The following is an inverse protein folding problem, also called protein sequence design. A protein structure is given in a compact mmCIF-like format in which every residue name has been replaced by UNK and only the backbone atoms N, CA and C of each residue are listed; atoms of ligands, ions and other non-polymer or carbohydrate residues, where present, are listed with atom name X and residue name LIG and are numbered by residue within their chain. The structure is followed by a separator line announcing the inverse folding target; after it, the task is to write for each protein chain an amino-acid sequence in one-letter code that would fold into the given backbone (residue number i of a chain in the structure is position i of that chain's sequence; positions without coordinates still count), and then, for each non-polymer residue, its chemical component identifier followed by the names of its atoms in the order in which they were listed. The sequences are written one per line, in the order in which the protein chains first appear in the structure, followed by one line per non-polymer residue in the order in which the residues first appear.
data_IF_746722638956
#
_entry.id   IF_746722638956
#
_cell.length_a   1.000
_cell.length_b   1.000
_cell.length_c   1.000
_cell.angle_alpha   90.00
_cell.angle_beta   90.00
_cell.angle_gamma   90.00
#
_symmetry.space_group_name_H-M   'P 1'
#
loop_
_entity.id
_entity.type
_entity.pdbx_description
1 polymer ?
#
# COMPACT_ATOMS: atom_id res chain seq x y z
N UNK A 1 22.46 5.05 -3.70
CA UNK A 1 22.58 4.01 -4.73
C UNK A 1 24.41 4.09 -5.26
N UNK A 2 24.83 4.81 -5.74
CA UNK A 2 26.62 4.65 -6.32
C UNK A 2 26.99 4.07 -5.15
N UNK A 3 26.54 4.35 -3.91
CA UNK A 3 27.34 3.77 -2.50
C UNK A 3 27.43 2.41 -2.98
N UNK A 4 26.49 1.68 -3.12
CA UNK A 4 26.39 0.07 -3.27
C UNK A 4 26.61 -0.40 -4.32
N UNK A 5 27.19 0.31 -5.12
CA UNK A 5 27.72 -0.66 -6.87
C UNK A 5 26.28 -0.61 -7.69
N UNK A 6 25.31 -0.55 -7.28
CA UNK A 6 24.31 -0.65 -8.25
C UNK A 6 23.78 0.79 -9.21
N UNK A 7 23.19 0.65 -10.40
CA UNK A 7 22.59 1.71 -11.26
C UNK A 7 21.19 1.72 -11.31
N UNK A 8 20.45 2.77 -11.25
CA UNK A 8 18.94 2.45 -11.60
C UNK A 8 18.76 1.49 -12.98
N UNK A 9 19.53 1.32 -14.05
CA UNK A 9 19.19 0.54 -15.03
C UNK A 9 19.64 -0.98 -14.66
N UNK A 10 20.39 -1.17 -13.31
CA UNK A 10 19.94 -3.14 -13.41
C UNK A 10 19.30 -3.32 -12.41
N UNK A 11 17.39 -2.70 -12.55
CA UNK A 11 16.93 -2.93 -11.76
C UNK A 11 15.67 -3.27 -13.13
N UNK A 12 14.81 -4.01 -12.99
CA UNK A 12 13.86 -4.32 -13.73
C UNK A 12 12.22 -3.78 -13.58
N UNK A 13 11.99 -2.89 -12.30
CA UNK A 13 10.89 -2.53 -11.81
C UNK A 13 11.15 -1.43 -10.72
N UNK A 14 10.48 -0.30 -10.46
CA UNK A 14 10.63 0.28 -9.10
C UNK A 14 8.90 -0.24 -8.28
N UNK A 15 9.05 -0.60 -6.89
CA UNK A 15 7.94 -0.74 -6.02
C UNK A 15 8.15 0.05 -5.24
N UNK A 16 7.27 0.99 -4.70
CA UNK A 16 6.85 2.29 -3.76
C UNK A 16 6.00 1.65 -2.56
N UNK A 17 6.11 2.14 -1.61
CA UNK A 17 4.70 1.86 -0.98
C UNK A 17 3.77 2.63 -1.09
N UNK A 18 2.23 2.53 -1.32
CA UNK A 18 1.27 3.28 -1.71
C UNK A 18 1.20 4.44 -0.29
N UNK A 19 0.60 5.67 -0.73
CA UNK A 19 -0.24 6.46 0.32
C UNK A 19 -1.22 6.45 0.99
N UNK A 20 -1.83 7.61 0.68
CA UNK A 20 -2.98 7.90 1.35
C UNK A 20 -4.26 8.57 -0.23
N UNK A 21 -3.87 7.88 -0.54
CA UNK A 21 -4.68 7.68 -1.99
C UNK A 21 -6.46 7.51 -1.39
N UNK A 22 -7.52 7.54 -2.85
CA UNK A 22 -8.93 6.92 -2.49
C UNK A 22 -8.65 5.34 -2.25
N UNK A 23 -10.02 5.37 -1.80
CA UNK A 23 -9.68 3.70 -1.04
C UNK A 23 -9.61 3.06 -2.44
N UNK A 24 -8.91 1.61 -2.02
CA UNK A 24 -8.92 0.81 -3.43
C UNK A 24 -8.74 -0.60 -3.03
N UNK A 25 -9.11 -1.65 -3.70
CA UNK A 25 -8.77 -3.27 -2.96
C UNK A 25 -7.54 -3.38 -2.98
N UNK A 26 -7.06 -4.08 -2.27
CA UNK A 26 -5.88 -4.71 -2.04
C UNK A 26 -5.11 -5.21 -3.29
N UNK A 27 -3.57 -4.84 -3.52
CA UNK A 27 -3.14 -5.15 -4.51
C UNK A 27 -1.93 -4.53 -4.87
N UNK A 28 -1.52 -5.22 -6.23
CA UNK A 28 -0.33 -3.96 -6.87
C UNK A 28 -0.63 -3.28 -8.02
N UNK A 29 -0.58 -1.92 -8.21
CA UNK A 29 -0.88 -1.21 -8.83
C UNK A 29 -0.13 -0.22 -9.28
N UNK A 30 0.21 -0.19 -11.26
CA UNK A 30 1.08 0.91 -11.63
C UNK A 30 0.88 1.97 -11.41
N UNK A 31 1.80 3.00 -11.07
CA UNK A 31 2.13 4.54 -10.53
C UNK A 31 1.19 5.09 -11.88
N UNK A 32 0.12 5.23 -11.79
CA UNK A 32 -1.09 5.85 -12.83
C UNK A 32 -1.21 7.69 -12.59
N UNK A 33 -1.06 8.37 -13.50
CA UNK A 33 -1.47 9.78 -13.96
C UNK A 33 -2.52 10.13 -12.06
N UNK A 34 -3.58 9.45 -12.58
CA UNK A 34 -4.64 9.47 -11.69
C UNK A 34 -4.02 8.99 -10.10
N UNK A 35 -2.92 8.14 -9.69
CA UNK A 35 -2.24 7.67 -8.73
C UNK A 35 -1.49 9.55 -7.71
N UNK A 36 -0.51 9.93 -9.07
CA UNK A 36 -0.21 10.87 -8.75
C UNK A 36 -1.09 11.82 -8.34
N UNK A 37 -2.27 12.37 -9.23
CA UNK A 37 -2.97 13.63 -8.39
C UNK A 37 -3.81 12.96 -6.93
N UNK A 38 -3.97 12.19 -6.98
CA UNK A 38 -4.36 11.41 -5.36
C UNK A 38 -3.24 11.72 -4.13
N UNK A 39 -2.09 11.28 -4.63
CA UNK A 39 -0.96 11.87 -3.62
C UNK A 39 -0.81 13.29 -3.75
N UNK A 40 -0.77 14.05 -4.76
CA UNK A 40 -0.82 15.68 -4.58
C UNK A 40 -1.39 17.09 -4.15
N UNK A 41 -2.75 15.75 -4.50
CA UNK A 41 -4.19 16.08 -3.54
C UNK A 41 -4.94 15.60 -2.63
N UNK A 42 -4.24 14.83 -1.92
CA UNK A 42 -4.85 13.52 -0.91
C UNK A 42 -5.96 14.14 -0.65
N UNK A 43 -7.25 12.89 -0.99
CA UNK A 43 -8.54 12.63 -0.46
C UNK A 43 -8.31 12.96 1.71
N UNK A 44 -7.36 12.10 1.88
CA UNK A 44 -7.34 12.27 3.43
C UNK A 44 -6.03 12.66 4.12
N UNK A 45 -5.46 13.67 3.50
CA UNK A 45 -4.82 14.45 3.97
C UNK A 45 -3.31 14.21 3.51
N UNK A 46 -2.47 15.38 3.73
CA UNK A 46 -1.02 14.49 4.04
C UNK A 46 -0.61 13.61 4.50
N UNK A 47 0.36 12.56 4.41
CA UNK A 47 0.98 11.88 5.05
C UNK A 47 2.39 11.15 4.04
N UNK A 48 3.54 10.92 5.04
CA UNK A 48 5.02 10.81 4.56
C UNK A 48 5.02 9.94 3.23
N UNK A 49 3.72 8.46 3.91
CA UNK A 49 3.79 7.49 2.48
C UNK A 49 3.25 7.85 1.36
N UNK A 50 2.99 8.96 1.05
CA UNK A 50 2.41 9.53 0.08
C UNK A 50 4.05 9.90 -0.87
N UNK A 51 4.97 10.16 -0.51
CA UNK A 51 6.41 10.07 -1.12
C UNK A 51 6.80 8.80 -1.69
N UNK A 52 6.03 7.54 -1.37
CA UNK A 52 6.31 6.15 -2.29
C UNK A 52 5.90 6.31 -3.70
N UNK A 53 4.63 6.74 -3.64
CA UNK A 53 4.28 6.54 -5.33
C UNK A 53 5.00 7.80 -6.14
N UNK A 54 5.63 8.81 -5.29
CA UNK A 54 6.40 10.21 -6.19
C UNK A 54 7.51 9.65 -6.47
N UNK A 55 8.20 9.13 -5.24
CA UNK A 55 9.81 8.35 -5.82
C UNK A 55 9.87 7.23 -6.73
N UNK A 56 8.74 6.28 -6.38
CA UNK A 56 8.71 5.25 -7.05
C UNK A 56 8.51 5.37 -8.83
N UNK A 57 7.37 6.38 -9.12
CA UNK A 57 7.44 7.63 -10.64
C UNK A 57 8.65 7.91 -10.78
N UNK A 58 9.17 9.02 -10.49
CA UNK A 58 10.72 9.75 -10.65
C UNK A 58 11.08 8.52 -10.68
N UNK A 59 11.60 7.50 -10.00
CA UNK A 59 12.92 6.47 -10.35
C UNK A 59 12.71 5.88 -11.55
N UNK A 60 11.26 5.22 -11.80
CA UNK A 60 10.78 4.65 -12.88
C UNK A 60 11.17 5.36 -14.54
N UNK A 61 10.75 6.34 -14.10
CA UNK A 61 10.37 7.49 -14.98
C UNK A 61 12.00 7.70 -15.49
N UNK A 62 13.24 7.67 -14.44
CA UNK A 62 14.65 8.16 -15.18
C UNK A 62 15.26 6.68 -15.13
N UNK A 63 14.84 5.46 -14.75
CA UNK A 63 15.33 4.52 -15.51
C UNK A 63 14.77 3.74 -16.83
N UNK A 64 14.04 4.69 -17.28
CA UNK A 64 12.84 3.75 -18.24
C UNK A 64 12.49 2.45 -17.88
N UNK A 65 11.88 1.87 -16.43
CA UNK A 65 11.77 0.86 -16.07
C UNK A 65 10.10 0.82 -15.29
N UNK A 66 9.16 0.25 -15.36
CA UNK A 66 7.65 0.16 -14.99
C UNK A 66 7.73 0.70 -13.40
N UNK A 67 6.91 2.02 -12.33
CA UNK A 67 7.05 2.03 -11.24
C UNK A 67 5.64 1.31 -10.95
N UNK A 68 5.65 0.88 -9.68
CA UNK A 68 4.34 -0.29 -9.25
C UNK A 68 4.12 0.51 -7.29
N UNK A 69 2.62 0.59 -6.76
CA UNK A 69 3.16 0.50 -5.66
C UNK A 69 2.40 -0.60 -5.43
N UNK A 70 2.13 -0.80 -4.17
CA UNK A 70 1.56 -2.24 -3.40
C UNK A 70 0.95 -1.75 -1.97
N UNK A 71 -0.26 -2.06 -2.05
CA UNK A 71 -0.74 -2.22 -0.58
C UNK A 71 -1.20 -0.78 0.43
N UNK A 72 -1.53 -0.06 -0.13
CA UNK A 72 -1.50 1.31 0.05
C UNK A 72 -2.23 1.31 2.06
N UNK A 73 -2.15 2.36 2.36
CA UNK A 73 -2.51 2.41 3.76
C UNK A 73 -4.30 2.89 3.54
N UNK A 74 -4.71 2.91 2.34
CA UNK A 74 -5.82 3.65 2.01
C UNK A 74 -7.12 1.97 1.49
N UNK A 75 -5.95 0.78 1.40
CA UNK A 75 -7.07 -0.57 1.14
C UNK A 75 -7.87 -0.25 2.13
N UNK A 76 -9.32 -0.89 1.32
CA UNK A 76 -10.90 -1.01 1.80
C UNK A 76 -11.57 -2.08 1.24
N UNK A 77 -10.76 -3.03 2.24
CA UNK A 77 -11.54 -4.46 2.05
C UNK A 77 -13.03 -5.00 3.18
N UNK A 78 -13.51 -3.61 4.33
CA UNK A 78 -14.22 -3.78 4.66
C UNK A 78 -16.11 -4.49 4.39
N UNK A 79 -16.11 -5.32 5.17
CA UNK A 79 -17.13 -5.58 4.47
C UNK A 79 -18.84 -4.09 4.95
N UNK A 80 -20.04 -3.99 4.30
CA UNK A 80 -20.63 -2.73 4.43
C UNK A 80 -20.85 -2.43 5.73
N UNK A 81 -21.50 -3.87 6.51
CA UNK A 81 -21.45 -3.74 8.25
C UNK A 81 -20.24 -3.05 8.78
N UNK A 82 -18.86 -3.67 8.52
CA UNK A 82 -18.19 -3.00 8.78
C UNK A 82 -17.93 -1.40 8.93
N UNK A 83 -18.58 -1.10 7.83
CA UNK A 83 -18.31 0.61 7.87
C UNK A 83 -19.28 1.42 8.69
N UNK A 84 -20.21 0.79 9.01
CA UNK A 84 -21.18 1.36 10.07
C UNK A 84 -20.38 1.62 11.14
N UNK A 85 -20.73 3.27 11.83
CA UNK A 85 -20.43 3.04 12.83
C UNK A 85 -21.39 3.84 13.76
N UNK A 86 -21.03 3.99 14.98
CA UNK A 86 -22.28 3.95 16.05
C UNK A 86 -22.60 5.42 15.72
N UNK A 87 -22.70 6.58 15.24
CA UNK A 87 -22.83 7.90 14.77
C UNK A 87 -23.57 7.97 13.65
N UNK A 88 -24.68 8.75 13.41
CA UNK A 88 -25.46 8.93 12.23
C UNK A 88 -24.86 9.88 11.24
N UNK A 89 -25.01 9.47 9.80
CA UNK A 89 -24.41 10.17 9.27
C UNK A 89 -22.79 10.19 8.72
N UNK A 90 -22.15 9.31 9.54
CA UNK A 90 -20.58 9.11 9.96
C UNK A 90 -20.45 7.63 9.66
N UNK A 91 -19.37 7.55 8.94
CA UNK A 91 -19.03 6.50 7.93
C UNK A 91 -17.78 5.62 8.91
N UNK A 92 -17.25 4.72 9.04
CA UNK A 92 -16.00 4.08 9.39
C UNK A 92 -14.86 4.22 8.29
N UNK A 93 -13.73 5.00 8.25
CA UNK A 93 -12.59 4.58 6.75
C UNK A 93 -12.45 3.43 7.39
N UNK A 94 -11.70 2.87 6.09
CA UNK A 94 -10.41 2.27 6.80
C UNK A 94 -8.57 2.68 6.52
N UNK A 95 -8.27 2.97 7.48
CA UNK A 95 -6.67 3.00 7.49
C UNK A 95 -6.04 2.41 8.02
N UNK A 96 -5.04 1.42 7.42
CA UNK A 96 -4.02 0.70 8.35
C UNK A 96 -2.80 -0.11 7.62
N UNK A 97 -1.98 0.01 7.89
CA UNK A 97 -0.86 -1.17 7.25
C UNK A 97 -0.65 -2.26 6.77
N UNK A 98 -1.79 -2.27 5.55
CA UNK A 98 -2.44 -3.23 4.49
C UNK A 98 -0.90 -3.81 4.44
N UNK A 99 -0.01 -3.17 3.65
CA UNK A 99 1.12 -3.99 3.13
C UNK A 99 1.71 -5.14 4.37
N UNK A 100 1.97 -4.51 5.58
CA UNK A 100 2.67 -4.87 6.47
C UNK A 100 2.29 -6.18 7.16
N UNK A 101 0.65 -5.85 7.34
CA UNK A 101 0.08 -6.80 7.88
C UNK A 101 0.02 -7.84 6.94
N UNK A 102 -0.47 -7.82 5.72
CA UNK A 102 -0.58 -8.90 4.65
C UNK A 102 0.71 -10.04 4.37
N UNK A 103 1.90 -9.17 4.59
CA UNK A 103 3.22 -9.90 4.49
C UNK A 103 3.24 -10.96 5.57
N UNK A 104 3.03 -10.08 6.68
CA UNK A 104 3.08 -11.46 8.05
C UNK A 104 2.32 -12.25 7.75
N UNK A 105 0.63 -11.90 7.25
CA UNK A 105 -0.14 -12.96 7.48
C UNK A 105 0.25 -14.60 6.19
N UNK A 106 0.56 -13.64 5.23
CA UNK A 106 1.09 -14.26 4.03
C UNK A 106 2.52 -15.38 4.95
N UNK A 107 3.15 -14.49 5.48
CA UNK A 107 4.47 -15.83 5.79
C UNK A 107 3.59 -16.23 6.62
N UNK A 108 2.95 -15.80 8.03
CA UNK A 108 2.12 -17.46 9.21
C UNK A 108 1.92 -18.10 8.18
N UNK A 109 0.82 -18.12 7.12
CA UNK A 109 0.23 -19.40 6.58
C UNK A 109 1.45 -19.79 5.69
N UNK A 110 2.57 -19.43 5.51
CA UNK A 110 3.19 -20.36 4.64
C UNK A 110 3.67 -21.49 5.84
N UNK A 111 4.25 -20.40 7.36
CA UNK A 111 5.11 -21.34 7.99
C UNK A 111 3.76 -22.65 8.71
N UNK A 112 2.71 -22.18 8.73
CA UNK A 112 1.64 -23.27 9.09
C UNK A 112 1.30 -24.34 7.75
N UNK A 113 1.83 -24.22 6.68
CA UNK A 113 1.47 -25.01 5.29
C UNK A 113 0.79 -25.15 4.68
N UNK A 114 -0.20 -24.04 4.98
CA UNK A 114 -1.67 -22.98 4.52
C UNK A 114 -1.03 -22.29 2.95
N UNK A 115 -2.19 -22.57 2.11
CA UNK A 115 -2.18 -20.74 1.58
C UNK A 115 -2.86 -19.95 2.56
N UNK A 116 -2.78 -18.74 1.89
CA UNK A 116 -2.90 -17.63 2.42
C UNK A 116 -4.39 -17.63 2.37
N UNK A 117 -5.45 -17.90 1.45
CA UNK A 117 -6.91 -17.96 1.46
C UNK A 117 -7.22 -18.89 2.53
N UNK A 118 -6.79 -19.65 3.20
CA UNK A 118 -7.18 -20.75 3.46
C UNK A 118 -6.95 -20.43 5.18
N UNK A 119 -5.52 -19.72 5.18
CA UNK A 119 -5.62 -19.49 6.67
C UNK A 119 -6.31 -18.63 7.06
N UNK A 120 -7.26 -19.11 8.18
CA UNK A 120 -7.99 -18.00 9.35
C UNK A 120 -6.59 -17.48 10.30
N UNK A 121 -6.43 -16.04 10.20
CA UNK A 121 -5.19 -15.35 10.72
C UNK A 121 -5.86 -14.01 11.51
N UNK A 122 -5.59 -13.42 12.59
CA UNK A 122 -5.98 -12.31 13.25
C UNK A 122 -4.43 -11.70 13.47
N UNK A 123 -4.06 -10.52 12.47
CA UNK A 123 -2.43 -10.24 12.86
C UNK A 123 -3.32 -8.63 13.68
N UNK A 124 -2.34 -8.77 14.73
CA UNK A 124 -2.60 -7.52 15.60
C UNK A 124 -1.11 -6.81 15.48
N UNK A 125 -1.30 -5.63 14.87
CA UNK A 125 -0.32 -4.14 14.70
C UNK A 125 -0.42 -3.27 15.91
N UNK A 126 0.24 -3.25 16.85
CA UNK A 126 0.62 -1.90 17.73
C UNK A 126 2.14 -1.47 17.98
N UNK A 127 1.83 -0.01 17.59
CA UNK A 127 3.06 0.81 17.12
C UNK A 127 2.34 2.18 17.49
N UNK A 128 3.30 3.25 17.20
CA UNK A 128 3.24 4.68 17.60
C UNK A 128 3.02 5.11 15.95
N UNK A 129 2.29 4.77 15.07
CA UNK A 129 1.88 5.41 13.66
C UNK A 129 2.21 4.34 12.52
#
# INVERSE_FOLDING_TARGET
MEGAGYRLTDFDAVCGRGGLLRHIPSGTYLVSDQAIRDVMDPPYGEHASNLGVLLARELGDMAGIPAFFVDPVCVDEMTPVAHVSGFRGMQRESFFHALNQKSIARKAAKLLGKSYEEARLTVVHVGGG
#
